data_IF_212005222849
#
_entry.id   IF_212005222849
#
_cell.length_a   1.000
_cell.length_b   1.000
_cell.length_c   1.000
_cell.angle_alpha   90.00
_cell.angle_beta   90.00
_cell.angle_gamma   90.00
#
_symmetry.space_group_name_H-M   'P 1'
#
loop_
_entity.id
_entity.type
_entity.pdbx_description
1 polymer ?
#
# COMPACT_ATOMS: atom_id res chain seq x y z
N UNK A 1 16.16 10.66 -9.41
CA UNK A 1 17.16 9.40 -9.80
C UNK A 1 17.48 9.85 -8.25
N UNK A 2 17.48 9.08 -7.29
CA UNK A 2 17.96 8.55 -6.09
C UNK A 2 17.63 7.34 -5.89
N UNK A 3 16.91 6.61 -6.37
CA UNK A 3 16.63 4.95 -6.24
C UNK A 3 17.81 4.31 -6.71
N UNK A 4 18.14 4.67 -8.26
CA UNK A 4 19.48 4.83 -8.99
C UNK A 4 20.24 5.00 -8.23
N UNK A 5 20.54 5.60 -7.73
CA UNK A 5 22.20 6.07 -7.07
C UNK A 5 22.44 4.93 -5.71
N UNK A 6 21.05 4.70 -4.78
CA UNK A 6 21.17 3.44 -3.92
C UNK A 6 21.56 2.29 -4.23
N UNK A 7 20.82 1.97 -5.22
CA UNK A 7 21.49 0.86 -6.23
C UNK A 7 22.55 0.51 -6.55
N UNK A 8 23.25 1.87 -6.58
CA UNK A 8 24.81 1.83 -7.05
C UNK A 8 26.18 2.30 -5.91
N UNK A 9 25.50 1.73 -4.55
CA UNK A 9 26.23 2.16 -3.40
C UNK A 9 26.63 3.70 -3.22
N UNK A 10 25.98 4.69 -3.61
CA UNK A 10 26.34 5.52 -3.25
C UNK A 10 25.52 6.23 -2.12
N UNK A 11 25.94 6.84 -1.14
CA UNK A 11 25.26 7.07 -0.51
C UNK A 11 24.59 8.17 -0.32
N UNK A 12 23.28 8.91 -0.24
CA UNK A 12 22.09 9.48 -0.64
C UNK A 12 22.28 10.15 0.71
N UNK A 13 22.16 11.55 0.72
CA UNK A 13 22.41 12.51 2.09
C UNK A 13 21.00 12.53 1.86
N UNK A 14 20.45 12.52 3.92
CA UNK A 14 19.34 12.98 4.25
C UNK A 14 18.64 14.08 3.71
N UNK A 15 19.54 15.41 3.22
CA UNK A 15 19.07 16.58 3.17
C UNK A 15 18.62 16.41 1.35
N UNK A 16 19.47 15.55 0.88
CA UNK A 16 19.05 15.44 -1.42
C UNK A 16 17.90 14.67 -1.26
N UNK A 17 17.39 13.42 -0.36
CA UNK A 17 16.22 12.91 -0.11
C UNK A 17 15.17 13.50 -0.25
N UNK A 18 15.27 14.42 1.44
CA UNK A 18 13.89 15.43 1.34
C UNK A 18 13.95 16.52 0.31
N UNK A 19 14.92 16.84 -0.27
CA UNK A 19 14.59 18.38 -1.14
C UNK A 19 13.92 17.45 -2.76
N UNK A 20 14.09 15.91 -3.21
CA UNK A 20 13.80 15.46 -3.66
C UNK A 20 12.14 15.36 -3.56
N UNK A 21 11.40 15.25 -2.28
CA UNK A 21 10.29 14.56 -1.67
C UNK A 21 9.30 15.70 -1.73
N UNK A 22 9.80 17.05 -0.71
CA UNK A 22 8.86 17.80 -0.43
C UNK A 22 8.18 18.52 -1.65
N UNK A 23 8.64 18.57 -2.84
CA UNK A 23 7.48 19.01 -3.93
C UNK A 23 6.06 18.56 -4.18
N UNK A 24 6.52 17.23 -3.39
CA UNK A 24 5.23 16.27 -3.75
C UNK A 24 4.69 16.12 -2.66
N UNK A 25 5.06 16.44 -1.32
CA UNK A 25 4.68 16.06 -0.11
C UNK A 25 3.03 16.84 -0.03
N UNK A 26 2.49 17.81 -0.46
CA UNK A 26 1.27 17.92 -0.35
C UNK A 26 0.35 17.21 -1.40
N UNK A 27 0.67 16.89 -2.61
CA UNK A 27 0.08 15.87 -3.87
C UNK A 27 0.05 14.94 -2.94
N UNK A 28 0.92 14.25 -2.16
CA UNK A 28 0.93 12.72 -1.09
C UNK A 28 0.00 12.81 0.16
N UNK A 29 -0.02 14.25 0.45
CA UNK A 29 -0.92 14.50 1.72
C UNK A 29 -2.42 14.13 1.05
N UNK A 30 -2.49 14.85 -0.09
CA UNK A 30 -4.04 15.23 -1.12
C UNK A 30 -4.17 13.67 -1.08
N UNK A 31 -3.26 12.83 -1.70
CA UNK A 31 -3.56 11.33 -2.01
C UNK A 31 -4.21 10.82 -0.92
N UNK A 32 -3.36 10.98 0.20
CA UNK A 32 -3.51 9.76 1.89
C UNK A 32 -4.44 10.18 2.35
N UNK A 33 -5.02 11.47 2.08
CA UNK A 33 -6.53 11.75 2.21
C UNK A 33 -7.75 11.45 1.62
N UNK A 34 -7.22 11.25 0.11
CA UNK A 34 -8.36 11.31 -0.70
C UNK A 34 -8.75 9.96 -0.75
N UNK A 35 -7.70 9.08 -0.86
CA UNK A 35 -8.49 7.36 -0.77
C UNK A 35 -9.06 7.24 0.43
N UNK A 36 -8.79 7.21 1.57
CA UNK A 36 -9.75 7.18 2.58
C UNK A 36 -11.43 7.65 2.74
N UNK A 37 -11.27 9.22 2.37
CA UNK A 37 -12.43 9.97 1.94
C UNK A 37 -12.95 9.19 1.16
N UNK A 38 -12.64 8.77 0.00
CA UNK A 38 -13.41 7.95 -0.99
C UNK A 38 -14.12 6.29 -0.12
N UNK A 39 -13.19 5.66 0.61
CA UNK A 39 -13.92 4.85 1.51
C UNK A 39 -14.65 4.91 2.47
N UNK A 40 -14.83 6.08 2.99
CA UNK A 40 -15.43 6.74 4.46
C UNK A 40 -17.33 7.06 3.14
N UNK A 41 -16.87 7.45 2.10
CA UNK A 41 -18.07 8.02 0.83
C UNK A 41 -18.66 6.48 0.86
N UNK A 42 -18.09 5.47 0.25
CA UNK A 42 -18.43 4.34 -0.50
C UNK A 42 -19.33 3.73 0.62
N UNK A 43 -18.86 3.40 2.00
CA UNK A 43 -19.14 2.88 3.35
C UNK A 43 -20.80 3.95 3.89
N UNK A 44 -20.28 5.13 3.67
CA UNK A 44 -21.54 6.07 3.83
C UNK A 44 -22.42 5.68 3.01
N UNK A 45 -22.48 5.58 1.73
CA UNK A 45 -23.50 5.54 0.60
C UNK A 45 -24.02 4.27 0.58
N UNK A 46 -22.99 3.20 1.23
CA UNK A 46 -23.51 1.72 1.48
C UNK A 46 -25.06 1.78 2.30
N UNK A 47 -24.41 2.82 3.44
CA UNK A 47 -25.68 2.39 4.58
C UNK A 47 -26.43 2.98 4.60
N UNK A 48 -26.27 4.60 3.79
CA UNK A 48 -27.91 5.82 3.53
C UNK A 48 -28.96 4.68 3.12
N UNK A 49 -29.40 3.91 2.80
CA UNK A 49 -30.43 2.69 2.64
C UNK A 49 -31.15 3.10 3.48
N UNK A 50 -30.49 1.75 5.04
CA UNK A 50 -30.94 1.71 6.22
C UNK A 50 -30.79 2.56 7.01
N UNK A 51 -30.49 3.99 7.31
CA UNK A 51 -30.11 5.24 8.26
C UNK A 51 -31.46 5.88 7.42
N UNK A 52 -31.75 5.48 6.49
CA UNK A 52 -33.03 6.40 5.96
C UNK A 52 -34.02 5.70 6.71
N UNK A 53 -34.68 4.35 6.91
CA UNK A 53 -35.31 3.89 6.93
C UNK A 53 -35.26 3.86 8.80
N UNK A 54 -34.17 3.86 9.24
CA UNK A 54 -33.94 4.01 10.49
C UNK A 54 -34.57 5.62 10.76
N UNK A 55 -34.42 6.60 10.36
CA UNK A 55 -34.47 8.09 10.74
C UNK A 55 -36.45 8.03 10.44
N UNK A 56 -36.87 7.20 9.65
CA UNK A 56 -38.40 6.87 8.98
C UNK A 56 -39.09 6.35 10.13
N UNK A 57 -38.34 5.53 11.39
CA UNK A 57 -38.95 5.05 12.21
C UNK A 57 -39.22 3.26 12.64
N UNK A 58 -38.32 3.17 11.77
CA UNK A 58 -38.06 1.61 11.04
C UNK A 58 -36.84 1.06 12.09
N UNK A 59 -36.44 0.82 13.26
CA UNK A 59 -35.21 1.52 13.74
C UNK A 59 -34.70 -0.20 13.47
N UNK A 60 -35.44 -1.47 13.69
CA UNK A 60 -34.51 -2.81 13.75
C UNK A 60 -34.20 -3.03 12.09
N UNK A 61 -34.98 -3.21 11.43
CA UNK A 61 -34.71 -3.29 10.11
C UNK A 61 -34.20 -2.18 9.07
N UNK A 62 -34.36 -0.92 9.40
CA UNK A 62 -32.73 0.48 8.93
C UNK A 62 -31.87 0.08 9.42
N UNK A 63 -31.34 -0.72 10.63
CA UNK A 63 -30.00 -0.92 11.37
C UNK A 63 -29.45 -2.42 10.41
N UNK A 64 -30.57 -2.98 10.37
CA UNK A 64 -30.18 -4.45 9.63
C UNK A 64 -29.91 -3.94 7.98
N UNK A 65 -30.76 -3.43 7.77
CA UNK A 65 -30.14 -2.94 6.27
C UNK A 65 -28.65 -1.95 5.85
N UNK A 66 -28.32 -1.08 7.20
CA UNK A 66 -27.72 -0.28 7.38
C UNK A 66 -26.15 -1.10 7.59
N UNK A 67 -26.29 -2.23 8.00
CA UNK A 67 -25.43 -3.03 8.37
C UNK A 67 -24.81 -3.82 7.17
N UNK A 68 -25.92 -4.61 6.66
CA UNK A 68 -25.80 -5.28 5.44
C UNK A 68 -25.08 -4.61 4.32
N UNK A 69 -25.80 -3.55 4.10
CA UNK A 69 -25.17 -2.27 3.31
C UNK A 69 -23.90 -1.85 3.68
N UNK A 70 -23.27 -1.72 4.82
CA UNK A 70 -22.15 -1.12 5.41
C UNK A 70 -20.91 -2.48 5.21
N UNK A 71 -21.19 -3.79 5.49
CA UNK A 71 -20.53 -5.03 4.75
C UNK A 71 -20.62 -5.39 3.48
N UNK A 72 -21.31 -4.78 2.54
CA UNK A 72 -21.15 -4.66 1.26
C UNK A 72 -20.19 -3.82 0.76
N UNK A 73 -20.70 -2.41 1.36
CA UNK A 73 -19.85 -1.36 0.96
C UNK A 73 -18.28 -1.37 1.50
N UNK A 74 -17.99 -2.61 2.54
CA UNK A 74 -16.70 -2.67 3.21
C UNK A 74 -16.11 -3.59 2.21
N UNK A 75 -16.55 -4.56 1.65
CA UNK A 75 -15.96 -5.01 0.25
C UNK A 75 -15.49 -4.08 -0.86
N UNK A 76 -16.35 -3.19 -1.17
CA UNK A 76 -16.16 -2.81 -1.87
C UNK A 76 -14.58 -1.87 -1.86
N UNK A 77 -15.04 -1.22 -0.66
CA UNK A 77 -13.89 -0.17 0.05
C UNK A 77 -12.59 -1.02 0.50
N UNK A 78 -12.30 -2.15 0.65
CA UNK A 78 -11.09 -3.15 0.45
C UNK A 78 -10.73 -3.54 -1.02
N UNK A 79 -11.80 -3.62 -1.88
CA UNK A 79 -11.49 -3.78 -3.24
C UNK A 79 -10.36 -2.68 -3.98
N UNK A 80 -11.15 -1.14 -3.16
CA UNK A 80 -10.52 -0.12 -4.10
C UNK A 80 -9.23 0.15 -3.05
N UNK A 81 -8.99 -0.21 -1.69
CA UNK A 81 -7.76 0.04 -1.33
C UNK A 81 -6.37 -1.16 -2.21
N UNK A 82 -7.06 -1.63 -2.15
CA UNK A 82 -5.82 -2.83 -2.87
C UNK A 82 -5.27 -2.55 -4.19
N UNK A 83 -6.31 -1.65 -5.20
CA UNK A 83 -6.81 -1.20 -6.46
C UNK A 83 -5.97 0.41 -6.44
N UNK A 84 -5.75 1.04 -5.36
CA UNK A 84 -5.23 2.34 -5.08
C UNK A 84 -3.71 2.11 -4.30
N UNK A 85 -3.34 0.72 -3.72
CA UNK A 85 -2.06 0.69 -3.05
C UNK A 85 -0.59 1.17 -3.53
N UNK A 86 -0.75 1.15 -5.07
CA UNK A 86 0.31 1.39 -5.83
C UNK A 86 0.28 2.72 -6.33
N UNK A 87 -0.97 3.73 -5.88
CA UNK A 87 -0.94 5.34 -6.27
C UNK A 87 0.46 5.88 -5.70
N UNK A 88 0.31 6.10 -4.39
CA UNK A 88 1.60 6.56 -3.15
C UNK A 88 2.70 6.50 -4.50
N UNK A 89 3.63 5.39 -4.53
CA UNK A 89 4.82 5.47 -5.06
C UNK A 89 4.53 5.36 -6.73
N UNK A 90 3.99 5.83 -7.17
CA UNK A 90 3.31 5.80 -9.04
C UNK A 90 3.48 7.40 -8.93
N UNK A 91 2.76 8.15 -7.75
CA UNK A 91 3.38 9.35 -7.52
C UNK A 91 4.19 9.94 -7.37
N UNK A 92 4.71 9.57 -6.35
CA UNK A 92 6.23 10.05 -6.19
C UNK A 92 7.30 9.79 -6.97
N UNK A 93 7.01 8.72 -7.61
CA UNK A 93 8.60 8.22 -8.34
C UNK A 93 8.66 8.47 -9.91
N UNK A 94 7.05 8.36 -10.32
CA UNK A 94 6.66 8.69 -11.86
C UNK A 94 6.53 10.40 -11.84
N UNK A 95 6.44 10.50 -10.68
CA UNK A 95 6.33 12.25 -10.25
C UNK A 95 5.02 13.12 -11.57
N UNK A 96 3.87 11.86 -10.92
CA UNK A 96 2.76 11.97 -11.91
C UNK A 96 1.57 13.06 -10.83
N UNK A 97 0.76 13.23 -11.81
CA UNK A 97 -0.56 14.35 -10.57
C UNK A 97 -1.05 12.77 -10.20
N UNK A 98 -2.32 13.37 -9.10
CA UNK A 98 -2.98 12.56 -8.07
C UNK A 98 -3.50 11.33 -9.41
N UNK A 99 -4.53 12.11 -10.02
CA UNK A 99 -5.43 11.47 -11.57
C UNK A 99 -4.40 10.03 -12.31
N UNK A 100 -3.25 10.67 -12.61
CA UNK A 100 -2.46 9.62 -13.57
C UNK A 100 -2.02 8.64 -12.81
N UNK A 101 -1.52 9.13 -11.52
CA UNK A 101 -1.08 8.02 -10.54
C UNK A 101 -2.55 7.15 -10.74
N UNK A 102 -3.52 7.59 -9.65
CA UNK A 102 -4.26 6.63 -9.49
C UNK A 102 -4.63 5.93 -10.78
N UNK A 103 -5.14 5.85 -12.34
CA UNK A 103 -5.11 5.33 -13.13
C UNK A 103 -3.93 4.02 -13.03
N UNK A 104 -2.87 4.60 -13.22
CA UNK A 104 -1.63 4.10 -13.23
C UNK A 104 -1.75 2.77 -12.19
N UNK A 105 -1.62 3.01 -11.03
CA UNK A 105 -2.07 1.61 -10.10
C UNK A 105 -3.47 1.43 -10.04
N UNK A 106 -4.12 1.38 -10.88
CA UNK A 106 -5.36 0.58 -11.28
C UNK A 106 -4.83 0.03 -12.39
N UNK A 107 -4.35 0.13 -13.68
CA UNK A 107 -3.93 -0.90 -14.05
C UNK A 107 -2.43 -1.99 -14.14
N UNK A 108 -1.96 -1.23 -13.32
CA UNK A 108 -0.58 -2.01 -12.33
C UNK A 108 -1.34 -3.45 -11.70
N UNK A 109 -2.08 -3.09 -10.84
CA UNK A 109 -3.22 -4.04 -10.03
C UNK A 109 -4.15 -4.96 -10.79
N UNK A 110 -4.56 -4.55 -11.44
CA UNK A 110 -5.60 -5.42 -12.82
C UNK A 110 -5.11 -6.67 -12.81
N UNK A 111 -3.87 -7.04 -13.48
CA UNK A 111 -3.34 -8.50 -13.93
C UNK A 111 -3.31 -9.19 -12.91
N UNK A 112 -3.03 -8.21 -11.64
CA UNK A 112 -2.22 -9.35 -10.27
C UNK A 112 -3.11 -8.88 -9.40
N UNK A 113 -4.18 -9.20 -9.30
CA UNK A 113 -5.07 -8.44 -7.89
C UNK A 113 -4.87 -9.17 -6.40
N UNK A 114 -4.97 -10.56 -6.80
CA UNK A 114 -5.24 -11.55 -5.74
C UNK A 114 -3.72 -11.69 -5.10
N UNK A 115 -2.67 -11.51 -6.18
CA UNK A 115 -1.08 -11.39 -5.42
C UNK A 115 -0.39 -9.82 -4.53
N UNK A 116 -0.84 -9.27 -5.01
CA UNK A 116 -1.53 -7.88 -4.52
C UNK A 116 -1.68 -7.65 -3.13
N UNK A 117 -3.11 -8.28 -3.27
CA UNK A 117 -4.15 -8.59 -2.30
C UNK A 117 -3.37 -9.67 -1.20
N UNK A 118 -2.96 -10.88 -1.40
CA UNK A 118 -2.63 -11.96 -0.57
C UNK A 118 -1.00 -10.79 0.19
N UNK A 119 -0.01 -10.21 -0.67
CA UNK A 119 1.10 -9.79 0.23
C UNK A 119 0.91 -8.66 0.94
N UNK A 120 -0.43 -7.94 0.60
CA UNK A 120 -1.13 -6.22 1.55
C UNK A 120 -1.39 -7.20 2.64
N UNK A 121 -2.54 -8.13 2.68
CA UNK A 121 -2.95 -8.77 3.75
C UNK A 121 -2.14 -9.74 4.88
N UNK A 122 -0.75 -9.76 3.90
CA UNK A 122 0.09 -10.69 4.89
C UNK A 122 0.91 -9.35 5.71
N UNK A 123 1.42 -8.39 4.92
CA UNK A 123 1.83 -7.43 5.90
C UNK A 123 1.33 -6.59 6.83
N UNK A 124 -0.30 -6.26 6.41
CA UNK A 124 -1.06 -5.90 7.56
C UNK A 124 -0.99 -6.79 8.47
N UNK A 125 -1.49 -8.23 8.36
CA UNK A 125 -1.68 -9.47 9.44
C UNK A 125 -0.49 -8.79 10.59
N UNK A 126 0.87 -9.18 9.78
CA UNK A 126 2.66 -8.57 10.49
C UNK A 126 2.72 -7.19 10.99
N UNK A 127 2.28 -6.36 10.72
CA UNK A 127 1.97 -4.98 10.90
C UNK A 127 0.67 -5.17 12.28
N UNK A 128 -0.34 -5.90 12.40
CA UNK A 128 -1.11 -6.20 13.78
C UNK A 128 -0.23 -6.99 14.69
N UNK A 129 0.32 -8.00 14.21
CA UNK A 129 1.23 -8.84 15.08
C UNK A 129 2.03 -8.33 16.11
N UNK A 130 2.94 -7.01 15.47
CA UNK A 130 3.89 -6.27 16.26
C UNK A 130 3.00 -4.79 16.22
N UNK A 131 2.35 -4.30 15.94
CA UNK A 131 1.34 -3.43 17.12
C UNK A 131 1.09 -4.54 18.09
N UNK A 132 0.31 -5.38 18.00
CA UNK A 132 0.00 -6.18 19.31
C UNK A 132 1.20 -6.36 20.10
N UNK A 133 2.09 -7.09 20.09
CA UNK A 133 3.42 -7.18 21.12
C UNK A 133 3.44 -5.89 21.99
N UNK A 134 3.58 -4.52 20.98
CA UNK A 134 3.74 -2.96 22.08
C UNK A 134 2.43 -3.04 22.45
N UNK A 135 1.43 -3.19 21.71
CA UNK A 135 0.08 -2.42 22.45
C UNK A 135 -0.58 -2.96 23.80
N UNK A 136 -0.57 -4.55 23.80
CA UNK A 136 -0.67 -5.25 24.73
C UNK A 136 -0.03 -5.02 26.10
N UNK A 137 2.01 -5.19 26.07
CA UNK A 137 1.68 -4.66 27.44
C UNK A 137 1.42 -3.21 28.04
N UNK A 138 1.57 -2.61 26.70
CA UNK A 138 0.50 -0.82 27.06
C UNK A 138 -0.65 -0.50 27.71
N UNK A 139 -1.43 -1.61 27.45
CA UNK A 139 -3.05 -1.51 28.20
C UNK A 139 -3.12 -1.93 29.22
N UNK A 140 -2.08 -3.13 29.36
CA UNK A 140 -1.95 -3.53 30.72
C UNK A 140 -1.64 -2.60 32.08
N UNK A 141 -0.82 -2.33 31.43
CA UNK A 141 0.32 -1.32 32.16
C UNK A 141 -0.69 0.34 32.16
N UNK A 142 -1.49 0.49 31.24
CA UNK A 142 -2.65 1.64 31.25
C UNK A 142 -3.86 0.72 32.36
N UNK A 143 -4.30 -0.10 32.29
CA UNK A 143 -5.58 -0.46 33.31
C UNK A 143 -4.89 -0.47 34.66
N UNK A 144 -3.48 -1.16 34.91
CA UNK A 144 -3.08 -0.63 36.44
C UNK A 144 -3.16 0.70 37.03
N UNK A 145 -2.25 1.53 36.00
CA UNK A 145 -2.17 2.59 36.55
C UNK A 145 -3.15 3.51 36.29
N UNK A 146 -4.63 3.42 35.62
CA UNK A 146 -5.57 3.88 35.32
C UNK A 146 -6.99 3.90 36.62
N UNK A 147 -6.32 3.07 37.56
CA UNK A 147 -7.48 2.38 38.55
C UNK A 147 -8.47 1.88 37.83
N UNK A 148 -8.52 1.41 36.15
CA UNK A 148 -9.57 0.65 36.09
C UNK A 148 -9.87 -0.59 36.50
N UNK A 149 -10.65 -1.36 37.35
CA UNK A 149 -10.57 -2.81 37.25
C UNK A 149 -10.93 -3.40 36.46
N UNK A 150 -10.72 -4.38 35.79
CA UNK A 150 -11.00 -4.93 34.83
C UNK A 150 -12.64 -5.80 34.80
N UNK A 151 -12.99 -5.58 36.26
CA UNK A 151 -14.50 -5.96 36.53
C UNK A 151 -15.32 -5.16 36.59
N UNK A 152 -14.95 -3.73 36.62
CA UNK A 152 -16.24 -2.83 35.92
C UNK A 152 -16.29 -3.04 34.81
N UNK A 153 -15.59 -3.27 33.71
CA UNK A 153 -16.14 -3.50 32.37
C UNK A 153 -16.71 -4.94 32.31
N UNK A 154 -16.62 -6.05 32.88
CA UNK A 154 -17.45 -7.10 33.05
C UNK A 154 -19.01 -6.86 33.94
N UNK A 155 -18.87 -5.94 34.68
CA UNK A 155 -20.15 -5.30 35.33
C UNK A 155 -21.27 -4.50 34.59
N UNK A 156 -20.50 -3.71 33.38
CA UNK A 156 -21.65 -3.56 32.43
C UNK A 156 -21.94 -2.15 33.18
N UNK A 157 -21.33 -1.64 34.24
CA UNK A 157 -21.82 -0.13 34.78
C UNK A 157 -21.07 0.87 33.83
N UNK A 158 -21.71 2.29 33.52
CA UNK A 158 -20.70 3.03 32.70
C UNK A 158 -19.07 3.46 33.10
N UNK A 159 -18.34 2.57 32.47
CA UNK A 159 -16.72 2.73 32.44
C UNK A 159 -16.24 4.07 32.41
N UNK A 160 -15.92 4.88 32.94
CA UNK A 160 -15.53 6.28 33.06
C UNK A 160 -13.71 5.91 32.70
N UNK A 161 -13.46 6.17 31.43
CA UNK A 161 -12.39 5.43 30.94
C UNK A 161 -11.45 6.97 31.21
N UNK A 162 -10.47 6.94 32.17
CA UNK A 162 -9.62 7.15 32.79
C UNK A 162 -8.86 8.00 32.20
N UNK A 163 -8.58 9.42 31.95
CA UNK A 163 -7.77 10.34 31.26
C UNK A 163 -6.06 9.61 31.03
N UNK A 164 -5.63 9.21 31.69
CA UNK A 164 -4.41 8.28 32.60
C UNK A 164 -4.69 7.36 31.54
N UNK A 165 -5.44 6.34 31.29
CA UNK A 165 -5.55 5.00 30.85
C UNK A 165 -5.31 5.82 29.01
N UNK A 166 -6.11 6.60 28.56
CA UNK A 166 -6.56 7.00 27.29
C UNK A 166 -4.97 7.57 27.18
N UNK A 167 -4.09 8.33 27.72
CA UNK A 167 -2.59 8.93 27.39
C UNK A 167 -1.52 7.70 27.53
N UNK A 168 -1.73 6.56 28.64
CA UNK A 168 -0.87 5.53 28.34
C UNK A 168 -0.93 4.93 27.22
N UNK A 169 -2.35 4.25 26.82
CA UNK A 169 -2.60 3.34 25.09
C UNK A 169 -1.86 4.66 23.64
N UNK A 170 -2.01 5.59 24.17
CA UNK A 170 -1.96 6.74 23.08
C UNK A 170 -0.44 6.59 22.97
N UNK A 171 0.41 6.88 23.47
CA UNK A 171 1.42 6.86 24.09
C UNK A 171 2.16 5.54 23.38
N UNK A 172 1.21 3.98 23.32
CA UNK A 172 1.62 2.81 23.46
C UNK A 172 0.93 2.28 21.66
N UNK A 173 -0.01 3.54 21.55
CA UNK A 173 -0.44 3.52 19.62
C UNK A 173 0.94 4.34 19.11
N UNK A 174 1.56 5.44 19.42
CA UNK A 174 2.18 5.95 18.87
C UNK A 174 3.49 5.57 18.61
N UNK A 175 4.29 4.57 19.58
CA UNK A 175 5.28 3.63 19.70
C UNK A 175 5.30 2.72 18.74
N UNK A 176 3.95 1.87 18.27
CA UNK A 176 3.46 0.59 17.78
C UNK A 176 3.50 1.16 16.53
N UNK A 177 2.75 2.53 15.66
CA UNK A 177 3.31 3.37 14.83
C UNK A 177 4.04 3.91 14.23
N UNK A 178 5.68 3.97 15.07
CA UNK A 178 6.41 4.26 14.38
C UNK A 178 7.03 2.88 14.22
N UNK A 179 6.68 1.24 14.65
CA UNK A 179 7.88 0.38 14.23
C UNK A 179 6.58 -0.52 13.12
N UNK A 180 5.51 0.05 13.07
CA UNK A 180 4.47 -0.33 12.04
C UNK A 180 4.62 0.11 10.71
N UNK A 181 4.37 1.34 10.24
CA UNK A 181 4.71 2.02 9.41
C UNK A 181 5.66 1.76 8.51
N UNK A 182 7.35 1.58 8.58
CA UNK A 182 8.28 1.49 8.19
C UNK A 182 8.09 -0.12 7.27
N UNK A 183 7.36 -0.67 7.71
CA UNK A 183 7.12 -2.14 7.30
C UNK A 183 5.59 -1.87 6.25
N UNK A 184 5.20 -1.50 6.25
CA UNK A 184 3.44 -1.51 5.40
C UNK A 184 4.14 -0.21 4.22
N UNK A 185 4.68 0.66 4.47
CA UNK A 185 5.39 1.64 3.34
C UNK A 185 6.96 0.80 3.04
N UNK A 186 7.24 -0.46 3.10
CA UNK A 186 8.70 -1.07 2.73
C UNK A 186 7.77 -2.48 1.26
N UNK A 187 6.86 -2.81 1.83
CA UNK A 187 6.14 -3.88 1.50
C UNK A 187 5.74 -2.99 -0.09
N UNK A 188 5.15 -2.05 0.39
CA UNK A 188 4.06 -1.20 -0.95
C UNK A 188 5.36 -0.94 -1.94
N UNK A 189 6.19 -0.45 -1.56
CA UNK A 189 7.21 -0.22 -2.25
C UNK A 189 8.28 -1.00 -3.21
N UNK A 190 8.21 -2.25 -2.33
CA UNK A 190 8.88 -3.65 -2.96
C UNK A 190 7.49 -3.75 -3.86
N UNK A 191 6.53 -4.29 -3.59
CA UNK A 191 5.35 -4.15 -4.48
C UNK A 191 5.31 -3.81 -5.75
N UNK A 192 5.57 -2.14 -5.52
CA UNK A 192 5.48 -1.53 -6.61
C UNK A 192 6.66 -1.59 -7.74
N UNK A 193 7.88 -2.04 -7.03
CA UNK A 193 9.05 -2.25 -7.86
C UNK A 193 9.27 -3.53 -8.64
N UNK A 194 8.23 -4.85 -8.12
CA UNK A 194 7.98 -5.85 -8.44
C UNK A 194 6.85 -5.71 -9.63
N UNK A 195 5.99 -4.99 -9.31
CA UNK A 195 5.05 -5.10 -10.85
C UNK A 195 5.88 -4.05 -11.56
N UNK A 196 6.34 -3.37 -11.31
CA UNK A 196 7.16 -2.40 -12.21
C UNK A 196 8.00 -3.58 -13.74
N UNK A 197 8.91 -4.08 -12.96
CA UNK A 197 9.55 -4.89 -13.27
C UNK A 197 8.93 -6.03 -14.19
N UNK A 198 7.79 -6.99 -13.87
CA UNK A 198 7.46 -7.77 -14.40
C UNK A 198 6.47 -7.54 -15.41
N UNK A 199 5.99 -6.01 -15.59
CA UNK A 199 4.48 -5.91 -16.65
C UNK A 199 5.28 -4.67 -17.46
N UNK A 200 5.95 -3.75 -16.99
CA UNK A 200 6.94 -2.60 -17.54
C UNK A 200 8.39 -3.26 -18.81
N UNK A 201 8.63 -4.44 -17.99
CA UNK A 201 10.07 -5.68 -18.75
C UNK A 201 11.21 -4.24 -18.32
N UNK A 202 11.44 -3.82 -17.36
CA UNK A 202 12.44 -2.98 -17.41
C UNK A 202 13.96 -3.60 -17.12
N UNK A 203 13.87 -4.83 -17.14
CA UNK A 203 14.83 -5.64 -17.46
C UNK A 203 15.04 -5.55 -18.85
N UNK A 204 14.44 -5.45 -19.84
CA UNK A 204 14.59 -5.26 -21.12
C UNK A 204 15.29 -3.86 -21.26
N UNK A 205 15.18 -2.88 -20.75
CA UNK A 205 15.91 -1.35 -20.80
C UNK A 205 17.12 -1.42 -20.14
N UNK A 206 17.14 -2.40 -18.79
CA UNK A 206 18.15 -2.92 -18.44
C UNK A 206 19.35 -3.77 -19.25
N UNK A 207 19.14 -4.68 -20.05
CA UNK A 207 19.58 -5.41 -20.64
C UNK A 207 19.92 -4.85 -22.43
N UNK A 208 19.62 -3.69 -22.60
CA UNK A 208 19.83 -2.71 -23.51
C UNK A 208 20.58 -1.91 -22.96
N UNK A 209 20.39 -1.91 -22.09
CA UNK A 209 21.13 -0.49 -21.70
C UNK A 209 22.54 -1.13 -21.35
N UNK A 210 23.05 -2.12 -20.85
CA UNK A 210 24.20 -2.99 -20.37
C UNK A 210 24.42 -3.38 -21.75
N UNK A 211 24.18 -3.43 -23.24
CA UNK A 211 24.45 -3.62 -24.15
C UNK A 211 24.37 -5.24 -24.37
N UNK A 212 24.01 -5.90 -23.76
CA UNK A 212 23.58 -7.27 -24.37
C UNK A 212 22.66 -7.03 -25.97
N UNK A 213 23.64 -8.13 -26.86
CA UNK A 213 23.26 -8.09 -27.84
C UNK A 213 21.84 -8.75 -27.96
N UNK A 214 21.11 -7.94 -28.69
CA UNK A 214 19.94 -8.78 -28.93
C UNK A 214 20.15 -9.87 -30.05
N UNK A 215 19.17 -10.91 -29.67
CA UNK A 215 19.50 -12.45 -30.50
C UNK A 215 20.08 -12.55 -31.86
N UNK A 216 20.89 -13.18 -32.21
CA UNK A 216 21.73 -13.33 -33.16
C UNK A 216 21.20 -14.61 -34.19
N UNK A 217 19.73 -14.18 -34.41
CA UNK A 217 18.85 -14.49 -35.92
C UNK A 217 18.94 -13.88 -36.83
N UNK A 218 19.41 -12.72 -36.81
CA UNK A 218 19.50 -11.68 -38.41
C UNK A 218 20.88 -11.97 -39.03
N UNK A 219 21.47 -12.86 -38.85
CA UNK A 219 22.95 -12.99 -39.08
C UNK A 219 23.84 -14.21 -39.88
N UNK A 220 22.79 -14.69 -40.71
CA UNK A 220 22.75 -16.05 -41.32
C UNK A 220 22.51 -16.28 -43.02
N UNK A 221 23.20 -15.12 -43.61
CA UNK A 221 23.47 -15.20 -45.36
C UNK A 221 24.04 -14.53 -45.94
N UNK A 222 24.79 -15.14 -46.13
CA UNK A 222 25.60 -14.82 -47.47
C UNK A 222 27.00 -14.24 -47.62
N UNK A 223 28.54 -15.20 -47.08
CA UNK A 223 29.43 -14.74 -47.96
C UNK A 223 30.29 -15.92 -47.56
N UNK A 224 30.04 -17.28 -48.41
CA UNK A 224 30.78 -18.34 -48.30
C UNK A 224 31.85 -17.79 -49.85
N UNK A 225 32.77 -17.63 -49.19
CA UNK A 225 34.07 -17.36 -50.63
C UNK A 225 34.28 -18.82 -51.11
N UNK A 226 33.69 -18.71 -52.86
CA UNK A 226 33.96 -20.09 -53.59
C UNK A 226 36.14 -19.58 -53.83
N UNK A 227 36.59 -21.26 -53.08
CA UNK A 227 37.47 -21.49 -53.35
C UNK A 227 37.55 -22.20 -54.24
N UNK A 228 38.21 -22.01 -55.31
CA UNK A 228 38.26 -23.27 -56.33
C UNK A 228 39.47 -23.69 -57.47
N UNK A 229 40.36 -24.17 -56.63
CA UNK A 229 41.50 -24.68 -57.35
C UNK A 229 41.58 -25.79 -58.42
N UNK A 230 41.40 -26.02 -59.38
CA UNK A 230 42.55 -27.23 -60.11
C UNK A 230 42.72 -26.75 -61.54
N UNK A 231 44.42 -26.51 -61.15
CA UNK A 231 45.22 -27.57 -61.99
C UNK A 231 44.68 -28.36 -63.36
N UNK A 232 45.96 -28.30 -64.61
CA UNK A 232 45.37 -28.17 -65.72
C UNK A 232 45.14 -29.60 -66.36
N UNK A 233 44.76 -29.89 -67.78
CA UNK A 233 45.40 -30.57 -68.90
C UNK A 233 45.44 -30.25 -70.08
#
# INVERSE_FOLDING_TARGET
MVTARAVLGRSVSTKEAWSGARPHLLQLCGLLLLIPTIAVGVIAAGMTPGLLLAFAGVHSEGAALASLGGFAAAGVAAWLWVRFSLAPPALMLEKQGIIKALRRSFKLVRGAWGRVFGIQLLAVVLAFIVGAIVEIPTSLIAMVIGGDNAMDWLSGESVSVSWTFLVVVGVGGVLSSIITFPISAGVTALLYMDQRIRREALDLELARAAGMPGDPTEGHGKDQPTVASTSGN
#
